data_IF_102821342530
#
_entry.id   IF_102821342530
#
_cell.length_a   1.000
_cell.length_b   1.000
_cell.length_c   1.000
_cell.angle_alpha   90.00
_cell.angle_beta   90.00
_cell.angle_gamma   90.00
#
_symmetry.space_group_name_H-M   'P 1'
#
loop_
_entity.id
_entity.type
_entity.pdbx_description
1 polymer ?
#
# COMPACT_ATOMS: atom_id res chain seq x y z
N UNK A 1 -6.70 -19.25 -26.63
CA UNK A 1 -6.21 -18.40 -25.67
C UNK A 1 -6.04 -16.99 -25.41
N UNK A 2 -6.11 -15.94 -25.04
CA UNK A 2 -5.49 -14.72 -24.52
C UNK A 2 -5.17 -14.65 -23.22
N UNK A 3 -3.84 -13.43 -23.66
CA UNK A 3 -3.14 -13.03 -22.73
C UNK A 3 -3.37 -11.71 -22.26
N UNK A 4 -3.51 -11.40 -21.18
CA UNK A 4 -4.16 -9.54 -20.86
C UNK A 4 -3.51 -9.34 -19.50
N UNK A 5 -2.95 -8.20 -19.20
CA UNK A 5 -2.40 -7.67 -17.94
C UNK A 5 -3.57 -6.78 -17.52
N UNK A 6 -3.80 -6.81 -16.47
CA UNK A 6 -5.08 -6.27 -15.02
C UNK A 6 -3.95 -5.55 -14.38
N UNK A 7 -3.84 -3.62 -14.13
CA UNK A 7 -3.85 -3.02 -12.51
C UNK A 7 -4.88 -3.59 -11.89
N UNK A 8 -4.01 -3.82 -10.87
CA UNK A 8 -5.35 -4.21 -9.41
C UNK A 8 -4.75 -3.18 -8.46
N UNK A 9 -5.58 -2.49 -8.16
CA UNK A 9 -5.23 -2.11 -6.64
C UNK A 9 -5.82 -2.38 -5.49
N UNK A 10 -5.36 -2.07 -4.23
CA UNK A 10 -5.75 -2.87 -3.25
C UNK A 10 -5.28 -3.72 -2.71
N UNK A 11 -4.01 -4.15 -3.10
CA UNK A 11 -3.42 -5.27 -3.19
C UNK A 11 -1.93 -4.58 -1.60
N UNK A 12 -1.83 -4.91 -0.57
CA UNK A 12 -1.48 -4.58 0.38
C UNK A 12 -0.48 -5.78 1.30
N UNK A 13 -0.86 -6.86 0.82
CA UNK A 13 0.67 -7.93 1.28
C UNK A 13 0.65 -9.20 -0.17
N UNK A 14 1.03 -10.49 0.59
CA UNK A 14 1.37 -11.33 0.17
C UNK A 14 0.02 -12.32 -0.24
N UNK A 15 -0.87 -11.98 1.07
CA UNK A 15 -1.97 -12.65 1.22
C UNK A 15 -3.08 -11.98 0.28
N UNK A 16 -3.38 -10.71 0.44
CA UNK A 16 -4.09 -10.42 -0.70
C UNK A 16 -3.81 -11.16 -2.56
N UNK A 17 -2.36 -10.62 -2.71
CA UNK A 17 -2.17 -11.42 -4.06
C UNK A 17 -2.66 -12.57 -4.21
N UNK A 18 -1.91 -13.25 -3.27
CA UNK A 18 -2.39 -15.09 -3.20
C UNK A 18 -4.32 -15.12 -3.59
N UNK A 19 -4.73 -14.15 -2.49
CA UNK A 19 -6.95 -14.69 -2.55
C UNK A 19 -7.06 -13.84 -4.20
N UNK A 20 -6.58 -12.70 -4.93
CA UNK A 20 -6.45 -12.40 -5.80
C UNK A 20 -6.10 -13.41 -7.07
N UNK A 21 -5.40 -14.18 -7.12
CA UNK A 21 -4.69 -15.14 -7.65
C UNK A 21 -5.70 -16.54 -7.85
N UNK A 22 -6.21 -16.74 -6.26
CA UNK A 22 -7.41 -17.59 -6.68
C UNK A 22 -9.09 -17.57 -6.89
N UNK A 23 -8.66 -16.83 -6.73
CA UNK A 23 -10.30 -15.80 -7.19
C UNK A 23 -10.58 -15.83 -8.48
N UNK A 24 -9.54 -15.47 -9.39
CA UNK A 24 -9.53 -15.73 -10.78
C UNK A 24 -9.04 -16.92 -11.98
N UNK A 25 -8.11 -17.98 -10.84
CA UNK A 25 -8.03 -18.94 -11.35
C UNK A 25 -9.39 -20.29 -11.34
N UNK A 26 -10.72 -19.77 -10.33
CA UNK A 26 -11.31 -20.49 -10.15
C UNK A 26 -12.57 -20.51 -11.50
N UNK A 27 -12.45 -19.24 -11.89
CA UNK A 27 -13.05 -18.94 -13.52
C UNK A 27 -13.18 -20.12 -13.85
N UNK A 28 -14.16 -20.50 -15.09
CA UNK A 28 -14.15 -21.52 -16.06
C UNK A 28 -13.48 -20.97 -17.40
N UNK A 29 -12.52 -21.82 -17.54
CA UNK A 29 -11.90 -21.43 -18.69
C UNK A 29 -10.55 -20.34 -18.65
N UNK A 30 -10.48 -20.12 -17.15
CA UNK A 30 -8.59 -19.38 -17.19
C UNK A 30 -7.97 -20.61 -16.90
N UNK A 31 -6.99 -20.70 -17.20
CA UNK A 31 -5.59 -21.62 -17.72
C UNK A 31 -4.76 -21.60 -16.70
N UNK A 32 -4.18 -19.83 -16.63
CA UNK A 32 -3.07 -19.15 -15.53
C UNK A 32 -3.49 -17.62 -15.14
N UNK A 33 -3.62 -17.89 -14.13
CA UNK A 33 -2.94 -16.54 -13.56
C UNK A 33 -2.39 -16.07 -12.37
N UNK A 34 -1.20 -15.02 -12.51
CA UNK A 34 -0.05 -14.56 -11.89
C UNK A 34 -0.28 -13.47 -11.21
N UNK A 35 -0.18 -13.16 -10.48
CA UNK A 35 -0.11 -11.97 -9.71
C UNK A 35 0.92 -10.84 -8.77
N UNK A 36 1.67 -10.15 -9.47
CA UNK A 36 2.89 -9.37 -9.09
C UNK A 36 2.11 -8.34 -8.23
N UNK A 37 2.99 -8.77 -6.83
CA UNK A 37 2.65 -7.61 -5.78
C UNK A 37 3.01 -6.31 -5.91
N UNK A 38 4.66 -6.41 -6.48
CA UNK A 38 5.10 -5.06 -6.04
C UNK A 38 4.80 -4.50 -7.82
N UNK A 39 4.91 -4.98 -8.95
CA UNK A 39 4.10 -4.43 -10.00
C UNK A 39 2.48 -3.97 -10.09
N UNK A 40 1.97 -4.20 -8.58
CA UNK A 40 0.27 -4.29 -8.39
C UNK A 40 -0.13 -4.83 -9.93
N UNK A 41 0.71 -5.92 -10.68
CA UNK A 41 -0.37 -6.30 -11.82
C UNK A 41 -0.87 -7.81 -11.67
N UNK A 42 -1.76 -8.16 -12.68
CA UNK A 42 -2.24 -9.32 -12.75
C UNK A 42 -1.93 -9.87 -14.10
N UNK A 43 -1.17 -10.84 -14.60
CA UNK A 43 -1.34 -11.25 -15.55
C UNK A 43 -2.28 -13.01 -16.17
N UNK A 44 -2.94 -12.81 -16.81
CA UNK A 44 -4.03 -13.83 -16.75
C UNK A 44 -4.25 -14.45 -18.02
N UNK A 45 -3.86 -15.86 -18.37
CA UNK A 45 -4.74 -16.20 -19.41
C UNK A 45 -5.89 -17.45 -19.21
N UNK A 46 -7.03 -17.02 -20.63
CA UNK A 46 -8.03 -17.32 -20.49
C UNK A 46 -8.57 -17.44 -21.90
N UNK A 47 -9.81 -18.33 -21.95
CA UNK A 47 -10.43 -18.37 -22.85
C UNK A 47 -11.59 -17.13 -23.19
N UNK A 48 -11.25 -16.81 -23.84
CA UNK A 48 -12.56 -15.70 -24.44
C UNK A 48 -13.36 -15.82 -24.58
N UNK A 49 -14.26 -17.63 -25.68
CA UNK A 49 -15.20 -17.79 -25.43
C UNK A 49 -15.77 -18.70 -24.58
N UNK A 50 -15.44 -18.49 -23.02
CA UNK A 50 -15.62 -19.13 -21.69
C UNK A 50 -15.68 -17.65 -20.65
N UNK A 51 -14.56 -16.49 -20.79
CA UNK A 51 -14.98 -15.72 -19.93
C UNK A 51 -14.48 -14.67 -20.41
N UNK A 52 -15.17 -13.32 -19.93
CA UNK A 52 -15.20 -11.96 -20.43
C UNK A 52 -14.51 -11.41 -20.13
N UNK A 53 -13.30 -9.94 -20.00
CA UNK A 53 -12.77 -9.27 -19.31
C UNK A 53 -13.85 -8.64 -18.49
N UNK A 54 -15.02 -8.50 -18.44
CA UNK A 54 -15.48 -7.72 -17.33
C UNK A 54 -16.02 -8.81 -16.18
N UNK A 55 -16.09 -10.18 -16.61
CA UNK A 55 -16.35 -11.18 -15.44
C UNK A 55 -15.17 -11.21 -14.67
N UNK A 56 -14.12 -11.16 -14.91
CA UNK A 56 -12.20 -11.12 -14.32
C UNK A 56 -12.15 -10.15 -13.60
N UNK A 57 -12.76 -8.93 -13.93
CA UNK A 57 -12.85 -7.71 -13.27
C UNK A 57 -14.05 -7.25 -12.22
N UNK A 58 -14.80 -8.21 -13.02
CA UNK A 58 -15.94 -8.13 -11.41
C UNK A 58 -15.82 -9.09 -10.34
N UNK A 59 -15.11 -10.10 -10.66
CA UNK A 59 -14.57 -11.73 -9.37
C UNK A 59 -13.50 -10.89 -8.76
N UNK A 60 -12.36 -9.78 -9.44
CA UNK A 60 -11.60 -9.15 -8.35
C UNK A 60 -12.38 -8.25 -7.70
N UNK A 61 -13.02 -7.16 -7.77
CA UNK A 61 -13.97 -6.54 -7.33
C UNK A 61 -15.05 -6.98 -6.18
N UNK A 62 -15.50 -8.06 -6.56
CA UNK A 62 -16.00 -9.10 -5.68
C UNK A 62 -14.99 -9.82 -4.08
N UNK A 63 -13.88 -10.09 -4.86
CA UNK A 63 -13.52 -10.24 -3.94
C UNK A 63 -12.36 -8.89 -2.82
N UNK A 64 -13.01 -7.52 -3.17
CA UNK A 64 -12.37 -6.38 -2.95
C UNK A 64 -11.59 -5.55 -3.08
N UNK A 65 -11.37 -6.24 -3.86
CA UNK A 65 -9.83 -5.12 -4.81
C UNK A 65 -10.67 -4.64 -6.08
N UNK A 66 -9.72 -3.34 -6.39
CA UNK A 66 -10.05 -3.09 -7.94
C UNK A 66 -8.91 -3.36 -9.29
N UNK A 67 -9.78 -3.78 -10.08
CA UNK A 67 -9.43 -4.47 -11.36
C UNK A 67 -9.40 -3.08 -12.58
N UNK A 68 -8.49 -3.09 -13.27
CA UNK A 68 -8.40 -2.11 -14.79
C UNK A 68 -8.04 -3.05 -15.72
N UNK A 69 -8.06 -3.35 -16.85
CA UNK A 69 -7.36 -3.74 -17.85
C UNK A 69 -5.99 -2.63 -18.16
N UNK A 70 -4.92 -3.10 -18.20
CA UNK A 70 -3.81 -2.71 -18.42
C UNK A 70 -3.87 -1.86 -20.08
N UNK A 71 -3.72 -0.77 -19.96
CA UNK A 71 -3.78 -0.20 -21.14
C UNK A 71 -2.10 0.55 -21.46
N UNK A 72 -1.18 -0.42 -22.77
CA UNK A 72 -0.19 0.56 -22.44
C UNK A 72 -0.83 1.82 -23.22
N UNK A 73 -0.91 2.74 -22.50
CA UNK A 73 -0.44 4.18 -23.07
C UNK A 73 0.68 4.41 -23.33
N UNK A 74 0.69 4.66 -24.72
CA UNK A 74 2.30 4.93 -25.50
C UNK A 74 2.37 6.43 -24.33
N UNK A 75 3.33 6.48 -23.42
CA UNK A 75 4.08 7.21 -22.63
C UNK A 75 4.67 8.60 -23.71
N UNK A 76 3.10 9.39 -24.42
CA UNK A 76 3.69 10.60 -25.23
C UNK A 76 2.70 11.51 -24.48
N UNK A 77 2.83 11.75 -23.29
CA UNK A 77 1.77 12.70 -22.48
C UNK A 77 3.02 13.99 -21.38
N UNK A 78 2.81 15.31 -21.58
CA UNK A 78 3.84 16.05 -20.97
C UNK A 78 3.70 15.95 -19.57
N UNK A 79 5.10 16.54 -19.04
CA UNK A 79 5.13 15.84 -17.59
C UNK A 79 3.84 16.80 -17.07
N UNK A 80 2.90 16.91 -16.58
CA UNK A 80 2.19 17.60 -15.73
C UNK A 80 3.04 17.72 -14.47
N UNK A 81 3.23 19.03 -14.76
CA UNK A 81 3.93 19.63 -13.40
C UNK A 81 3.21 19.46 -11.95
N UNK A 82 2.43 18.32 -11.88
CA UNK A 82 1.50 18.03 -10.59
C UNK A 82 2.29 16.91 -9.41
N UNK A 83 2.09 17.06 -8.50
CA UNK A 83 2.60 16.58 -7.51
C UNK A 83 2.53 14.68 -8.02
N UNK A 84 3.18 14.19 -7.66
CA UNK A 84 3.05 12.30 -7.79
C UNK A 84 1.54 11.97 -6.94
N UNK A 85 0.54 11.83 -7.71
CA UNK A 85 -0.04 11.13 -6.82
C UNK A 85 -0.11 10.00 -5.89
N UNK A 86 1.12 9.34 -5.67
CA UNK A 86 1.49 8.49 -4.66
C UNK A 86 2.26 9.35 -3.18
N UNK A 87 3.30 10.12 -4.01
CA UNK A 87 3.62 11.52 -3.29
C UNK A 87 2.67 11.78 -2.16
N UNK A 88 1.67 12.08 -2.89
CA UNK A 88 -0.08 13.22 -2.09
C UNK A 88 -0.35 12.01 -0.91
N UNK A 89 -0.75 10.62 -1.42
CA UNK A 89 -1.05 9.74 -0.29
C UNK A 89 -0.16 9.32 0.31
N UNK A 90 1.40 9.36 0.27
CA UNK A 90 1.90 9.37 1.29
C UNK A 90 2.09 10.19 2.58
N UNK A 91 1.70 11.34 1.48
CA UNK A 91 2.05 12.84 2.81
C UNK A 91 0.42 12.42 3.71
N UNK A 92 -0.59 12.16 2.96
CA UNK A 92 -1.58 12.00 3.66
C UNK A 92 -1.54 11.05 5.09
N UNK A 93 -1.14 9.58 4.50
CA UNK A 93 -0.47 8.84 5.50
C UNK A 93 0.11 9.00 6.45
N UNK A 94 1.36 9.75 6.17
CA UNK A 94 1.79 10.40 7.58
C UNK A 94 0.95 11.37 7.90
N UNK A 95 1.01 12.66 7.85
CA UNK A 95 -0.23 13.29 8.32
C UNK A 95 -1.39 12.68 9.38
N UNK A 96 -1.57 12.14 8.91
CA UNK A 96 -2.75 10.97 9.92
C UNK A 96 -2.06 10.36 10.65
N UNK A 97 -1.25 9.53 10.44
CA UNK A 97 0.15 8.77 11.68
C UNK A 97 0.33 9.82 12.28
N UNK A 98 1.35 11.04 12.43
CA UNK A 98 1.45 11.73 13.50
C UNK A 98 0.10 12.50 14.51
N UNK A 99 -0.89 12.95 13.84
CA UNK A 99 -2.05 13.08 14.75
C UNK A 99 -2.73 11.79 15.37
N UNK A 100 -2.45 10.86 14.89
CA UNK A 100 -2.89 9.58 15.74
C UNK A 100 -1.91 9.10 16.75
N UNK A 101 -0.69 9.33 16.35
CA UNK A 101 0.59 9.28 17.60
C UNK A 101 0.12 10.26 18.37
N UNK A 102 -0.08 11.12 18.29
CA UNK A 102 -0.24 12.35 19.11
C UNK A 102 -1.58 12.15 20.29
N UNK A 103 -2.37 12.08 20.03
CA UNK A 103 -3.55 11.41 20.36
C UNK A 103 -3.36 10.31 20.78
N UNK A 104 -2.77 9.21 20.53
CA UNK A 104 -2.47 7.84 20.99
C UNK A 104 -1.45 8.22 22.27
N UNK A 105 -0.75 8.62 22.40
CA UNK A 105 0.22 8.96 23.32
C UNK A 105 -0.34 9.80 24.95
N UNK A 106 -1.26 11.14 24.30
CA UNK A 106 -1.77 11.53 25.38
C UNK A 106 -3.00 10.51 25.94
N UNK A 107 -3.65 9.72 25.14
CA UNK A 107 -4.58 9.11 25.53
C UNK A 107 -3.59 7.74 26.67
N UNK A 108 -2.56 7.41 26.34
CA UNK A 108 -1.96 6.04 26.94
C UNK A 108 -1.41 7.12 28.44
N UNK A 109 -0.94 8.45 28.22
CA UNK A 109 -0.38 9.08 29.25
C UNK A 109 -1.81 9.32 30.69
N UNK A 110 -3.10 9.61 29.81
CA UNK A 110 -3.98 10.55 30.53
C UNK A 110 -4.35 9.02 31.24
N UNK A 111 -4.33 7.67 30.61
CA UNK A 111 -4.94 6.11 31.11
C UNK A 111 -3.77 5.30 32.11
N UNK A 112 -2.48 5.66 32.26
CA UNK A 112 -1.14 5.16 32.75
C UNK A 112 -0.51 5.68 33.26
N UNK A 113 -0.58 7.08 33.21
CA UNK A 113 0.57 8.03 33.94
C UNK A 113 0.58 7.52 35.13
N UNK A 114 -0.48 7.39 35.96
CA UNK A 114 -0.40 7.58 37.50
C UNK A 114 0.21 6.10 37.84
N UNK A 115 0.32 5.27 37.27
CA UNK A 115 1.14 4.08 37.34
C UNK A 115 2.13 3.44 36.97
N UNK A 116 3.44 4.56 36.04
CA UNK A 116 4.58 4.40 35.55
C UNK A 116 5.44 4.83 36.38
N UNK A 117 6.21 3.47 36.91
CA UNK A 117 7.18 3.66 37.50
C UNK A 117 8.36 4.87 37.45
N UNK A 118 8.50 5.24 36.41
CA UNK A 118 9.85 5.86 36.27
C UNK A 118 9.63 7.50 36.27
N UNK A 119 9.18 7.80 37.34
CA UNK A 119 9.64 8.92 37.98
C UNK A 119 9.48 10.26 37.52
N UNK A 120 8.48 10.02 35.99
CA UNK A 120 8.14 11.12 34.99
C UNK A 120 6.77 12.22 35.78
N UNK A 121 7.54 13.56 36.31
CA UNK A 121 6.05 14.08 36.99
C UNK A 121 4.64 13.59 36.43
N UNK A 122 3.88 13.18 37.15
CA UNK A 122 2.51 13.05 36.91
C UNK A 122 2.50 14.11 36.90
N UNK A 123 2.03 15.17 34.90
CA UNK A 123 1.17 16.25 34.78
C UNK A 123 0.15 15.95 35.81
N UNK A 124 -0.21 17.44 37.00
CA UNK A 124 -1.35 17.55 37.80
C UNK A 124 -2.42 17.56 36.64
N UNK A 125 -3.30 16.21 36.21
CA UNK A 125 -4.62 16.32 36.09
C UNK A 125 -5.49 17.50 36.32
N UNK A 126 -5.91 18.42 36.39
CA UNK A 126 -7.03 19.19 36.87
C UNK A 126 -7.84 18.02 38.00
N UNK A 127 -8.05 18.50 38.90
CA UNK A 127 -9.33 17.63 40.09
C UNK A 127 -10.83 17.44 38.97
N UNK A 128 -11.07 18.09 38.02
CA UNK A 128 -12.14 18.39 37.10
C UNK A 128 -11.75 16.77 36.72
N UNK A 129 -10.72 16.35 35.93
CA UNK A 129 -10.61 15.13 35.41
C UNK A 129 -9.94 14.24 36.15
N UNK A 130 -10.09 13.93 37.50
CA UNK A 130 -9.23 13.18 38.48
C UNK A 130 -10.23 11.36 38.17
N UNK A 131 -9.64 10.14 37.98
CA UNK A 131 -10.46 9.58 38.09
C UNK A 131 -11.07 8.52 39.09
N UNK A 132 -10.53 9.58 40.54
CA UNK A 132 -11.04 9.43 41.99
C UNK A 132 -11.55 10.79 42.42
N UNK A 133 -12.34 11.44 41.75
CA UNK A 133 -12.97 12.75 42.16
C UNK A 133 -13.82 12.57 41.12
N UNK A 134 -13.92 12.60 39.51
CA UNK A 134 -14.49 12.55 38.74
C UNK A 134 -14.64 11.78 37.78
N UNK A 135 -15.26 10.45 37.89
CA UNK A 135 -14.93 8.96 36.86
C UNK A 135 -15.55 9.29 35.57
N UNK A 136 -16.70 10.10 35.88
CA UNK A 136 -17.43 10.07 34.20
C UNK A 136 -16.63 10.91 33.56
N UNK A 137 -15.92 12.55 33.93
CA UNK A 137 -15.51 13.11 33.04
C UNK A 137 -13.69 12.69 32.69
N UNK A 138 -13.46 11.28 33.90
CA UNK A 138 -12.43 11.07 33.10
C UNK A 138 -12.80 9.93 32.04
N UNK A 139 -13.53 9.05 31.96
CA UNK A 139 -14.23 8.37 31.12
C UNK A 139 -14.51 9.22 29.46
N UNK A 140 -14.99 10.62 29.83
CA UNK A 140 -15.49 11.38 28.48
C UNK A 140 -14.07 12.09 27.94
N UNK A 141 -12.68 12.08 29.09
CA UNK A 141 -11.68 12.70 28.39
C UNK A 141 -10.91 11.99 27.47
N UNK A 142 -10.93 10.36 27.68
CA UNK A 142 -10.15 9.53 27.21
C UNK A 142 -11.01 9.07 25.57
N UNK A 143 -12.27 9.31 25.91
CA UNK A 143 -13.47 8.88 24.60
C UNK A 143 -12.94 10.46 23.82
N UNK A 144 -12.81 11.47 23.74
CA UNK A 144 -12.17 12.56 23.22
C UNK A 144 -11.12 12.49 22.55
N UNK A 145 -10.14 12.01 23.60
CA UNK A 145 -8.49 11.25 22.73
C UNK A 145 -8.76 10.27 21.66
N UNK A 146 -9.59 9.38 22.18
CA UNK A 146 -9.91 8.17 21.07
C UNK A 146 -10.71 8.61 19.87
N UNK A 147 -11.46 9.71 19.62
CA UNK A 147 -12.21 9.75 18.34
C UNK A 147 -11.18 10.24 17.44
N UNK A 148 -10.31 10.67 17.47
CA UNK A 148 -9.51 11.54 16.03
C UNK A 148 -8.47 10.55 15.83
N UNK A 149 -8.00 10.00 16.41
CA UNK A 149 -7.87 8.41 15.86
C UNK A 149 -8.29 7.21 15.18
N UNK A 150 -9.69 6.78 16.20
CA UNK A 150 -10.42 6.18 15.31
C UNK A 150 -10.85 6.74 14.06
N UNK A 151 -10.82 8.31 13.58
CA UNK A 151 -11.29 8.81 12.57
C UNK A 151 -10.00 8.57 11.67
N UNK A 152 -8.58 8.85 12.26
CA UNK A 152 -7.30 8.62 10.78
C UNK A 152 -7.58 6.98 10.72
N UNK A 153 -7.65 6.07 11.81
CA UNK A 153 -8.07 4.82 11.43
C UNK A 153 -8.90 4.00 10.81
N UNK A 154 -10.27 5.31 9.98
CA UNK A 154 -11.35 4.40 9.60
C UNK A 154 -11.02 3.81 8.35
N UNK A 155 -10.07 4.09 7.40
CA UNK A 155 -9.63 3.02 6.65
C UNK A 155 -10.10 1.46 7.20
N UNK A 156 -9.27 1.38 8.21
CA UNK A 156 -9.05 -0.41 8.92
C UNK A 156 -10.83 -0.52 8.61
N UNK A 157 -12.05 0.17 8.89
CA UNK A 157 -12.80 0.00 9.52
C UNK A 157 -13.89 -0.46 8.20
N UNK A 158 -13.50 0.61 7.44
CA UNK A 158 -14.11 0.37 5.82
C UNK A 158 -13.46 -1.25 5.35
N UNK A 159 -12.18 -1.11 5.09
CA UNK A 159 -11.95 -2.10 4.36
C UNK A 159 -11.76 -3.40 5.03
N UNK A 160 -11.66 -3.70 6.27
CA UNK A 160 -11.74 -4.92 7.35
C UNK A 160 -12.89 -5.26 7.70
N UNK A 161 -14.23 -4.37 7.74
CA UNK A 161 -14.99 -4.98 7.55
C UNK A 161 -15.96 -5.44 6.00
N UNK A 162 -15.09 -4.86 5.23
CA UNK A 162 -16.01 -5.32 3.71
C UNK A 162 -15.58 -6.37 2.98
N UNK A 163 -13.71 -6.77 3.76
CA UNK A 163 -13.38 -7.84 3.59
C UNK A 163 -14.12 -9.23 4.47
N UNK A 164 -14.31 -9.04 5.96
CA UNK A 164 -15.33 -9.55 6.38
C UNK A 164 -16.55 -10.31 5.40
N UNK A 165 -17.22 -9.39 5.08
CA UNK A 165 -18.98 -9.37 4.82
C UNK A 165 -18.30 -10.34 3.14
N UNK A 166 -17.57 -10.19 2.69
CA UNK A 166 -17.21 -10.95 1.01
C UNK A 166 -16.03 -11.94 1.64
N UNK A 167 -16.26 -12.70 2.72
CA UNK A 167 -16.04 -13.90 3.12
C UNK A 167 -14.80 -14.23 2.92
N UNK A 168 -13.60 -13.12 2.96
CA UNK A 168 -11.95 -12.79 2.56
C UNK A 168 -11.47 -12.07 3.71
N UNK A 169 -11.25 -12.37 4.95
CA UNK A 169 -10.95 -11.71 6.11
C UNK A 169 -9.27 -11.18 5.79
N UNK A 170 -9.13 -10.46 6.19
CA UNK A 170 -7.48 -10.34 6.07
C UNK A 170 -6.99 -9.38 7.61
N UNK A 171 -5.74 -8.92 7.60
CA UNK A 171 -5.25 -8.04 8.58
C UNK A 171 -6.39 -6.98 9.29
N UNK A 172 -6.67 -6.19 7.82
CA UNK A 172 -7.04 -5.19 8.15
C UNK A 172 -8.68 -5.25 9.32
N UNK A 173 -9.13 -6.86 8.83
CA UNK A 173 -10.59 -6.97 9.49
C UNK A 173 -10.64 -7.57 10.72
N UNK A 174 -9.43 -8.23 11.24
CA UNK A 174 -8.66 -8.66 12.82
C UNK A 174 -8.42 -7.28 13.24
N UNK A 175 -7.87 -6.23 12.74
CA UNK A 175 -7.85 -4.94 13.60
C UNK A 175 -9.21 -4.25 13.53
N UNK A 176 -9.34 -3.91 12.75
CA UNK A 176 -11.14 -3.60 12.93
C UNK A 176 -11.85 -4.28 14.04
N UNK A 177 -12.54 -5.47 13.96
CA UNK A 177 -13.02 -6.41 15.14
C UNK A 177 -12.39 -5.85 16.31
N UNK A 178 -10.62 -6.30 16.71
CA UNK A 178 -10.54 -5.87 17.58
C UNK A 178 -10.58 -4.11 18.62
N UNK A 179 -9.98 -3.53 17.62
CA UNK A 179 -10.46 -1.72 17.73
C UNK A 179 -11.46 -1.27 17.87
N UNK A 180 -12.66 -2.37 17.46
CA UNK A 180 -14.28 -1.89 17.82
C UNK A 180 -14.93 -2.69 18.85
N UNK A 181 -14.28 -4.03 19.26
CA UNK A 181 -14.77 -4.30 20.29
C UNK A 181 -14.30 -3.86 21.78
N UNK A 182 -12.95 -3.31 21.25
CA UNK A 182 -12.46 -2.80 22.66
C UNK A 182 -12.64 -1.41 22.86
N UNK A 183 -13.26 -0.28 21.77
CA UNK A 183 -13.55 1.00 21.53
C UNK A 183 -15.65 0.81 22.35
N UNK A 184 -16.01 0.04 21.73
CA UNK A 184 -17.95 -0.41 22.25
C UNK A 184 -17.54 -0.66 23.80
N UNK A 185 -16.89 -1.80 23.80
CA UNK A 185 -16.62 -2.33 25.42
C UNK A 185 -16.50 -0.82 26.45
N UNK A 186 -15.45 -0.31 25.56
CA UNK A 186 -15.09 0.64 26.93
C UNK A 186 -16.11 1.99 26.95
N UNK A 187 -17.42 2.38 25.25
CA UNK A 187 -18.54 3.17 25.47
C UNK A 187 -19.29 2.33 26.98
N UNK A 188 -19.48 1.38 26.86
CA UNK A 188 -20.69 0.43 27.37
C UNK A 188 -19.80 0.51 28.85
N UNK A 189 -18.81 0.78 29.31
CA UNK A 189 -18.56 0.51 30.77
C UNK A 189 -18.52 2.30 31.38
N UNK A 190 -18.47 3.12 30.14
CA UNK A 190 -18.30 4.31 30.67
C UNK A 190 -20.02 4.66 30.93
N UNK A 191 -21.05 4.14 30.41
CA UNK A 191 -22.01 4.01 31.10
C UNK A 191 -22.56 3.38 32.64
N UNK A 192 -21.88 2.50 32.78
CA UNK A 192 -22.26 1.60 33.89
C UNK A 192 -21.40 2.69 34.99
N UNK A 193 -20.85 3.93 34.69
CA UNK A 193 -19.97 4.66 35.41
C UNK A 193 -20.51 5.34 37.28
N UNK A 194 -22.01 5.27 36.22
CA UNK A 194 -23.04 6.48 36.85
C UNK A 194 -23.27 5.62 38.14
N UNK A 195 -23.52 4.13 38.47
CA UNK A 195 -24.28 3.55 39.56
C UNK A 195 -22.96 2.81 40.31
N UNK A 196 -21.76 2.65 39.82
CA UNK A 196 -20.84 2.14 40.85
C UNK A 196 -19.37 2.99 40.57
N UNK A 197 -19.04 3.79 41.38
CA UNK A 197 -18.14 4.76 41.26
C UNK A 197 -16.49 3.94 41.28
N UNK A 198 -16.31 3.16 42.05
CA UNK A 198 -14.66 2.26 41.95
C UNK A 198 -14.81 1.13 40.86
N UNK A 199 -15.47 0.44 40.21
CA UNK A 199 -15.10 -1.03 39.77
C UNK A 199 -14.86 -0.67 38.51
N UNK A 200 -15.91 0.04 37.68
CA UNK A 200 -15.76 0.17 36.22
C UNK A 200 -14.80 1.18 35.52
N UNK A 201 -14.39 2.17 36.03
CA UNK A 201 -13.26 3.00 35.63
C UNK A 201 -12.41 2.89 35.10
N UNK A 202 -11.69 1.35 36.08
CA UNK A 202 -10.61 0.31 36.05
C UNK A 202 -10.73 -0.12 34.63
N UNK A 203 -11.50 -0.46 33.68
CA UNK A 203 -12.11 -1.47 33.05
C UNK A 203 -12.14 -0.73 31.68
N UNK A 204 -11.70 0.72 31.43
CA UNK A 204 -11.97 1.47 30.40
C UNK A 204 -10.60 0.64 29.41
N UNK A 205 -10.89 0.63 27.83
CA UNK A 205 -9.69 0.19 26.94
C UNK A 205 -10.17 0.94 25.98
N UNK A 206 -9.91 2.44 25.85
CA UNK A 206 -10.00 3.31 24.63
C UNK A 206 -8.54 3.19 24.48
N UNK A 207 -7.25 3.26 25.66
CA UNK A 207 -5.61 3.43 25.09
C UNK A 207 -5.32 2.47 23.97
N UNK A 208 -6.36 1.09 24.27
CA UNK A 208 -5.37 -0.18 23.56
C UNK A 208 -6.45 0.00 22.02
N UNK A 209 -7.44 0.20 22.08
CA UNK A 209 -7.93 0.73 20.99
C UNK A 209 -6.96 1.67 19.56
N UNK A 210 -6.86 2.84 20.33
CA UNK A 210 -5.72 3.54 20.07
C UNK A 210 -4.38 3.62 19.51
N UNK A 211 -3.83 2.78 20.63
CA UNK A 211 -2.30 2.18 20.38
C UNK A 211 -2.35 1.24 18.96
N UNK A 212 -3.38 -0.02 19.10
CA UNK A 212 -3.46 -1.08 18.15
C UNK A 212 -3.70 -0.41 16.79
N UNK A 213 -4.25 0.70 16.23
CA UNK A 213 -4.61 1.55 15.17
C UNK A 213 -3.63 2.56 15.04
N UNK A 214 -2.59 3.28 16.09
CA UNK A 214 -1.68 3.77 15.36
C UNK A 214 -0.53 3.06 15.41
N UNK A 215 -0.02 1.19 15.83
CA UNK A 215 1.40 1.09 15.71
C UNK A 215 1.02 0.39 14.23
N UNK A 216 -0.71 -0.63 14.02
CA UNK A 216 -0.57 -0.67 12.97
C UNK A 216 -0.42 -0.05 11.54
N UNK A 217 -1.05 1.41 11.79
CA UNK A 217 -0.60 2.48 10.80
C UNK A 217 0.51 3.21 10.41
N UNK A 218 1.44 2.96 11.67
CA UNK A 218 3.53 3.29 11.21
C UNK A 218 3.53 2.07 10.68
N UNK A 219 3.34 0.65 11.08
CA UNK A 219 3.38 -0.54 10.19
C UNK A 219 3.39 -0.58 8.69
N UNK A 220 2.15 -0.04 8.32
CA UNK A 220 1.46 0.31 6.70
C UNK A 220 2.20 1.74 6.73
N UNK A 221 2.40 2.58 6.98
CA UNK A 221 3.02 3.77 6.65
C UNK A 221 4.92 3.29 6.20
N UNK A 222 5.72 2.37 7.11
CA UNK A 222 6.65 1.77 6.59
C UNK A 222 6.76 0.95 5.44
N UNK A 223 5.59 0.24 5.09
CA UNK A 223 5.71 -0.86 4.29
C UNK A 223 5.35 -0.03 2.71
N UNK A 224 4.46 1.40 2.54
CA UNK A 224 4.46 2.02 1.58
C UNK A 224 5.44 2.86 1.31
N UNK A 225 5.85 3.19 1.73
CA UNK A 225 7.90 3.68 2.02
C UNK A 225 8.25 3.11 1.70
N UNK A 226 8.64 1.58 1.97
CA UNK A 226 9.89 0.58 1.46
C UNK A 226 8.91 0.36 0.31
N UNK A 227 8.34 -0.04 -0.51
CA UNK A 227 7.44 -0.49 -1.30
C UNK A 227 7.86 0.64 -2.35
N UNK A 228 7.48 2.28 -2.18
CA UNK A 228 8.00 3.06 -3.18
C UNK A 228 9.55 2.91 -3.77
N UNK A 229 10.49 2.71 -2.74
CA UNK A 229 12.02 2.91 -2.90
C UNK A 229 11.92 1.50 -3.56
N UNK A 230 11.49 0.34 -3.32
CA UNK A 230 11.37 -0.54 -4.29
C UNK A 230 11.32 -0.53 -6.22
N UNK A 231 10.09 0.56 -6.40
CA UNK A 231 9.36 0.36 -7.35
C UNK A 231 10.53 1.48 -7.64
N UNK A 232 10.95 2.66 -7.50
CA UNK A 232 11.79 3.71 -8.25
C UNK A 232 13.18 3.20 -8.24
N UNK A 233 13.83 1.97 -7.35
CA UNK A 233 14.90 1.10 -8.18
C UNK A 233 14.66 0.70 -9.37
N UNK A 234 13.51 -0.29 -9.38
CA UNK A 234 13.03 -0.98 -10.53
C UNK A 234 12.77 0.15 -11.86
N UNK A 235 12.06 0.98 -11.76
CA UNK A 235 12.13 2.15 -12.75
C UNK A 235 13.36 2.66 -12.99
N UNK A 236 14.17 2.37 -12.34
CA UNK A 236 15.38 3.28 -12.58
C UNK A 236 16.33 2.45 -13.87
N UNK A 237 16.26 1.19 -13.27
CA UNK A 237 16.75 0.23 -14.04
C UNK A 237 15.65 -0.03 -15.52
N UNK A 238 14.54 -0.08 -15.75
CA UNK A 238 13.99 -0.06 -16.52
C UNK A 238 13.98 1.50 -17.59
N UNK A 239 13.86 2.37 -17.58
CA UNK A 239 14.69 3.41 -17.93
C UNK A 239 16.36 3.61 -18.51
N UNK A 240 17.02 2.25 -18.03
CA UNK A 240 18.34 2.70 -18.91
C UNK A 240 18.11 2.15 -20.05
N UNK A 241 17.11 1.02 -20.75
CA UNK A 241 16.91 0.99 -22.01
C UNK A 241 16.18 2.63 -22.85
N UNK A 242 16.42 3.03 -24.10
CA UNK A 242 16.31 3.86 -24.56
C UNK A 242 14.97 3.72 -25.48
N UNK A 243 14.34 4.54 -25.15
CA UNK A 243 12.58 4.17 -25.87
C UNK A 243 12.70 4.62 -27.58
N UNK A 244 13.10 5.29 -27.66
CA UNK A 244 13.96 4.84 -29.61
C UNK A 244 15.15 4.11 -29.65
N UNK A 245 15.16 3.89 -31.20
CA UNK A 245 16.32 2.84 -31.49
C UNK A 245 16.48 3.66 -32.74
N UNK A 246 17.89 3.79 -33.70
CA UNK A 246 18.25 4.28 -35.14
C UNK A 246 18.00 3.24 -36.19
N UNK A 247 17.19 2.68 -37.12
CA UNK A 247 17.50 1.67 -38.16
C UNK A 247 18.84 1.80 -38.80
N UNK A 248 19.41 0.88 -39.05
CA UNK A 248 20.93 1.54 -39.76
C UNK A 248 20.59 1.57 -41.39
N UNK A 249 19.59 1.07 -41.86
CA UNK A 249 19.28 0.53 -43.22
C UNK A 249 18.48 2.20 -44.09
N UNK A 250 17.83 2.96 -43.16
CA UNK A 250 16.77 4.19 -43.58
C UNK A 250 17.29 5.39 -42.45
N UNK A 251 17.99 5.37 -41.47
CA UNK A 251 18.56 6.06 -40.31
C UNK A 251 17.35 6.84 -40.20
N UNK A 252 16.29 6.40 -39.87
CA UNK A 252 15.25 6.47 -38.75
C UNK A 252 15.33 6.34 -38.09
N UNK A 253 14.78 7.17 -36.24
CA UNK A 253 14.44 6.58 -35.33
C UNK A 253 13.04 6.25 -35.32
N UNK A 254 13.21 5.17 -34.58
CA UNK A 254 12.07 4.43 -34.70
C UNK A 254 11.88 4.05 -32.92
N UNK A 255 10.44 4.12 -32.30
CA UNK A 255 10.01 3.51 -30.85
C UNK A 255 10.68 2.40 -30.95
N UNK A 256 11.28 2.08 -29.72
CA UNK A 256 11.96 0.59 -29.54
C UNK A 256 11.41 -0.45 -29.88
N UNK A 257 9.77 -0.26 -29.05
CA UNK A 257 8.57 -1.17 -29.25
C UNK A 257 8.61 -2.01 -30.79
N UNK A 258 8.47 -1.00 -31.70
CA UNK A 258 8.63 -1.11 -33.03
C UNK A 258 9.67 -2.13 -33.75
N UNK A 259 10.57 -2.38 -33.18
CA UNK A 259 11.70 -2.97 -33.77
C UNK A 259 11.60 -4.26 -33.95
N UNK A 260 11.53 -5.35 -35.14
CA UNK A 260 11.68 -7.03 -34.85
C UNK A 260 13.22 -7.52 -35.20
N UNK A 261 12.99 -8.72 -35.18
CA UNK A 261 13.58 -9.38 -35.09
C UNK A 261 14.47 -9.76 -36.21
N UNK A 262 15.73 -9.02 -36.86
CA UNK A 262 16.54 -9.48 -37.87
C UNK A 262 16.28 -7.87 -38.34
N UNK A 263 16.14 -7.17 -37.40
CA UNK A 263 16.43 -5.40 -37.84
C UNK A 263 17.43 -4.92 -37.73
N UNK A 264 18.50 -4.42 -38.16
CA UNK A 264 19.69 -4.21 -38.15
C UNK A 264 19.66 -2.38 -37.30
N UNK A 265 20.42 -2.47 -36.40
CA UNK A 265 20.40 -1.52 -35.27
C UNK A 265 21.42 -0.37 -35.46
N UNK A 266 21.79 0.75 -35.59
CA UNK A 266 22.86 1.32 -35.42
C UNK A 266 23.03 2.51 -34.33
N UNK A 267 24.26 2.04 -33.37
CA UNK A 267 24.51 2.31 -31.83
C UNK A 267 25.33 3.44 -32.57
N UNK A 268 25.22 4.95 -32.01
CA UNK A 268 26.21 5.77 -31.90
C UNK A 268 27.10 5.66 -30.77
N UNK A 269 28.75 6.19 -30.89
CA UNK A 269 29.22 6.72 -29.49
C UNK A 269 28.67 7.00 -28.46
N UNK A 270 28.43 6.53 -27.39
CA UNK A 270 27.95 7.49 -26.25
C UNK A 270 26.70 6.86 -26.20
N UNK A 271 25.95 6.47 -26.98
CA UNK A 271 24.49 5.76 -27.23
C UNK A 271 24.46 4.99 -26.12
N UNK A 272 23.39 4.30 -25.96
CA UNK A 272 22.75 3.69 -25.28
C UNK A 272 22.03 2.09 -26.07
N UNK A 273 22.71 1.25 -25.76
CA UNK A 273 22.20 0.12 -26.61
C UNK A 273 20.75 -0.74 -26.02
N UNK A 274 19.78 0.04 -27.43
CA UNK A 274 18.47 -0.16 -27.36
C UNK A 274 17.81 -1.76 -27.28
N UNK A 275 18.44 -2.91 -27.77
CA UNK A 275 17.67 -4.16 -27.52
C UNK A 275 18.99 -5.26 -27.43
N UNK A 276 18.58 -6.80 -27.08
CA UNK A 276 19.21 -7.58 -27.20
C UNK A 276 19.65 -7.85 -28.56
N UNK A 277 21.35 -8.22 -28.81
CA UNK A 277 21.25 -8.29 -30.47
C UNK A 277 22.49 -8.97 -30.50
N UNK A 278 23.03 -9.56 -31.67
CA UNK A 278 24.69 -9.58 -32.07
C UNK A 278 25.13 -8.20 -33.19
N UNK A 279 26.35 -7.95 -32.62
CA UNK A 279 27.05 -6.62 -33.41
C UNK A 279 27.85 -7.93 -34.71
N UNK A 280 27.04 -6.71 -35.86
CA UNK A 280 27.41 -7.50 -37.17
C UNK A 280 29.22 -6.77 -37.61
N UNK A 281 28.76 -5.40 -37.30
CA UNK A 281 30.11 -4.87 -37.93
C UNK A 281 30.19 -3.71 -37.21
N UNK A 282 31.60 -3.34 -37.20
CA UNK A 282 32.05 -2.38 -35.90
C UNK A 282 32.36 -2.99 -34.64
N UNK A 283 34.00 -2.07 -33.85
CA UNK A 283 34.47 -2.24 -32.71
C UNK A 283 34.14 -1.45 -31.40
N UNK A 284 34.08 -1.59 -30.82
CA UNK A 284 33.58 -0.75 -29.53
C UNK A 284 33.78 -1.07 -27.85
N UNK A 285 34.22 -0.34 -26.90
CA UNK A 285 33.99 -0.55 -25.65
C UNK A 285 32.32 -0.43 -25.06
N UNK A 286 31.88 -1.00 -24.35
CA UNK A 286 30.49 -0.86 -23.66
C UNK A 286 31.02 -0.84 -22.45
N UNK A 287 30.28 0.10 -21.61
CA UNK A 287 29.85 0.46 -19.84
C UNK A 287 28.94 -0.10 -19.65
N UNK A 288 29.07 -1.22 -19.00
CA UNK A 288 28.11 -2.09 -17.99
C UNK A 288 28.08 -1.85 -16.40
N UNK A 289 28.74 -0.71 -16.16
CA UNK A 289 28.59 -0.49 -14.82
C UNK A 289 27.55 -0.51 -13.72
N UNK A 290 26.37 -0.07 -14.78
CA UNK A 290 25.17 -0.55 -14.14
C UNK A 290 24.58 -1.26 -13.35
N UNK A 291 24.96 -2.27 -14.58
CA UNK A 291 24.42 -3.59 -14.24
C UNK A 291 25.18 -4.52 -13.41
N UNK A 292 26.65 -4.26 -13.74
CA UNK A 292 27.67 -5.40 -13.04
C UNK A 292 28.06 -4.65 -12.11
N UNK A 293 28.19 -3.23 -11.67
CA UNK A 293 29.11 -2.75 -10.94
C UNK A 293 30.60 -2.66 -11.05
N UNK A 294 31.13 -3.19 -12.11
CA UNK A 294 32.61 -3.05 -12.67
C UNK A 294 32.75 -1.77 -13.22
N UNK A 295 33.69 -0.88 -12.66
CA UNK A 295 33.75 0.18 -13.89
C UNK A 295 34.78 0.53 -14.85
N UNK A 296 35.30 -0.86 -15.19
CA UNK A 296 36.29 -0.92 -16.61
C UNK A 296 34.94 -1.46 -17.41
N UNK A 297 35.49 -0.74 -18.82
CA UNK A 297 34.46 -1.33 -20.12
C UNK A 297 34.93 -2.21 -20.94
N UNK A 298 34.05 -3.12 -21.28
CA UNK A 298 33.84 -4.77 -21.71
C UNK A 298 33.96 -4.28 -23.25
N UNK A 299 34.95 -4.90 -23.91
CA UNK A 299 35.13 -5.24 -25.36
C UNK A 299 34.42 -5.94 -25.97
#
# INVERSE_FOLDING_TARGET
MREEVYDISGMHCAACSASVEKVTRRLPGVERSDVNLVAERMTIVYDETQVTPEQIVAKVEKAGFGAKLHQEKQEAAPVQTGEDPEEAELRRKKRELIVSAIFSCALLYVSMGQMLPFGLPALPLPDLFSMHTHPMNFAVLQLMLAIPVLYCGRNFFINGFQALFHGNPNMDSLVAIGSACSFVYSVVMMFLITDDVHGHVHNLYYESSAVVLTLVSLGKFMESRNMKKTKSAITALMRLTPDTALLADSGKEVPTSAVKAGDVLLVKPGARIPLDGVVTKGESSVNEAMLTGESLPVE
#
